data_IF_771652746655
#
_entry.id   IF_771652746655
#
_cell.length_a   1.000
_cell.length_b   1.000
_cell.length_c   1.000
_cell.angle_alpha   90.00
_cell.angle_beta   90.00
_cell.angle_gamma   90.00
#
_symmetry.space_group_name_H-M   'P 1'
#
loop_
_entity.id
_entity.type
_entity.pdbx_description
1 polymer ?
#
# COMPACT_ATOMS: atom_id res chain seq x y z
N UNK A 1 65.28 -32.96 8.17
CA UNK A 1 66.78 -33.28 9.03
C UNK A 1 67.17 -31.70 9.52
N UNK A 2 67.36 -32.56 11.19
CA UNK A 2 68.12 -31.66 11.89
C UNK A 2 67.92 -32.01 13.18
N UNK A 3 68.53 -32.83 14.05
CA UNK A 3 68.76 -32.92 15.42
C UNK A 3 69.61 -32.23 16.05
N UNK A 4 69.24 -31.80 17.70
CA UNK A 4 69.69 -31.28 18.69
C UNK A 4 69.05 -31.71 19.64
N UNK A 5 70.40 -32.83 20.64
CA UNK A 5 69.93 -32.54 21.97
C UNK A 5 70.24 -31.29 23.02
N UNK A 6 69.17 -31.68 24.43
CA UNK A 6 69.49 -31.06 25.44
C UNK A 6 69.09 -32.07 26.80
N UNK A 7 70.58 -31.86 27.63
CA UNK A 7 70.73 -31.99 29.14
C UNK A 7 69.69 -32.01 29.92
N UNK A 8 69.31 -32.39 31.56
CA UNK A 8 68.45 -32.40 32.01
C UNK A 8 68.98 -31.72 33.66
N UNK A 9 68.99 -30.61 33.80
CA UNK A 9 68.97 -29.83 34.89
C UNK A 9 67.79 -28.39 35.43
N UNK A 10 66.75 -28.78 35.39
CA UNK A 10 66.04 -27.09 35.49
C UNK A 10 64.50 -27.90 35.98
N UNK A 11 64.34 -29.15 36.65
CA UNK A 11 63.17 -30.05 36.58
C UNK A 11 62.42 -29.67 38.10
N UNK A 12 62.61 -29.01 38.73
CA UNK A 12 61.94 -29.17 40.53
C UNK A 12 61.74 -27.36 40.51
N UNK A 13 61.56 -26.51 39.86
CA UNK A 13 60.84 -25.35 39.73
C UNK A 13 59.85 -25.12 38.85
N UNK A 14 59.66 -25.77 38.10
CA UNK A 14 58.82 -25.62 37.05
C UNK A 14 57.51 -26.55 37.75
N UNK A 15 57.44 -27.38 38.59
CA UNK A 15 56.32 -28.14 38.94
C UNK A 15 55.44 -27.50 39.51
N UNK A 16 55.83 -26.29 40.80
CA UNK A 16 55.32 -25.29 41.68
C UNK A 16 54.84 -24.88 40.82
N UNK A 17 54.96 -23.83 39.71
CA UNK A 17 54.50 -22.91 39.12
C UNK A 17 53.22 -23.44 37.83
N UNK A 18 53.33 -24.88 37.85
CA UNK A 18 52.21 -25.43 36.96
C UNK A 18 50.95 -26.07 38.22
N UNK A 19 51.46 -26.34 39.14
CA UNK A 19 50.28 -26.53 39.97
C UNK A 19 49.86 -25.53 40.38
N UNK A 20 50.01 -24.16 40.89
CA UNK A 20 49.45 -23.03 41.05
C UNK A 20 48.70 -22.37 39.56
N UNK A 21 49.07 -22.52 38.15
CA UNK A 21 48.55 -22.35 37.40
C UNK A 21 47.02 -23.27 36.94
N UNK A 22 47.48 -24.50 37.23
CA UNK A 22 45.92 -25.60 37.32
C UNK A 22 44.52 -25.30 38.37
N UNK A 23 45.30 -24.98 39.72
CA UNK A 23 44.47 -24.55 41.29
C UNK A 23 43.80 -23.16 40.99
N UNK A 24 44.55 -21.94 39.96
CA UNK A 24 43.78 -20.71 39.84
C UNK A 24 43.21 -20.85 38.24
N UNK A 25 43.49 -21.90 37.17
CA UNK A 25 41.96 -22.16 36.56
C UNK A 25 41.03 -22.71 36.70
N UNK A 26 41.40 -23.95 37.93
CA UNK A 26 40.08 -24.49 37.74
C UNK A 26 39.29 -23.68 38.81
N UNK A 27 39.63 -22.90 39.99
CA UNK A 27 39.16 -21.97 40.67
C UNK A 27 38.36 -20.91 39.70
N UNK A 28 39.27 -20.47 38.84
CA UNK A 28 38.39 -19.46 37.95
C UNK A 28 37.46 -19.76 37.42
N UNK A 29 37.77 -21.60 36.32
CA UNK A 29 36.72 -22.12 35.75
C UNK A 29 35.50 -22.32 36.79
N UNK A 30 35.26 -22.61 37.82
CA UNK A 30 34.67 -23.01 38.96
C UNK A 30 34.15 -21.71 39.41
N UNK A 31 34.30 -20.67 39.55
CA UNK A 31 33.78 -19.36 39.76
C UNK A 31 33.05 -18.98 38.17
N UNK A 32 33.09 -19.32 37.17
CA UNK A 32 32.66 -18.39 36.19
C UNK A 32 31.58 -19.55 35.95
N UNK A 33 31.97 -21.25 36.06
CA UNK A 33 30.60 -22.40 36.04
C UNK A 33 29.51 -22.09 37.66
N UNK A 34 29.95 -21.46 38.63
CA UNK A 34 28.84 -20.79 39.94
C UNK A 34 27.79 -19.57 39.39
N UNK A 35 28.90 -18.42 38.53
CA UNK A 35 28.10 -17.59 38.05
C UNK A 35 27.02 -17.37 37.04
N UNK A 36 27.66 -18.54 35.80
CA UNK A 36 26.88 -18.59 34.55
C UNK A 36 26.01 -19.84 35.03
N UNK A 37 26.06 -20.55 35.99
CA UNK A 37 25.51 -22.00 36.15
C UNK A 37 24.10 -21.75 36.26
N UNK A 38 23.42 -21.01 37.06
CA UNK A 38 22.06 -20.61 37.13
C UNK A 38 21.28 -20.04 35.62
N UNK A 39 22.51 -19.27 35.01
CA UNK A 39 21.92 -18.53 33.63
C UNK A 39 22.16 -19.21 32.30
N UNK A 40 22.80 -20.05 32.27
CA UNK A 40 23.38 -21.40 31.42
C UNK A 40 22.35 -22.19 31.19
N UNK A 41 21.85 -22.45 32.05
CA UNK A 41 20.23 -23.27 31.72
C UNK A 41 19.40 -22.74 31.35
N UNK A 42 19.06 -21.24 31.83
CA UNK A 42 18.05 -20.77 31.57
C UNK A 42 17.70 -20.44 30.19
N UNK A 43 19.37 -19.96 29.48
CA UNK A 43 19.99 -19.56 28.18
C UNK A 43 19.75 -20.76 27.37
N UNK A 44 20.45 -21.84 27.78
CA UNK A 44 19.79 -23.26 26.98
C UNK A 44 18.53 -23.60 26.75
N UNK A 45 17.92 -23.39 27.34
CA UNK A 45 16.14 -23.32 27.90
C UNK A 45 15.69 -22.35 26.57
N UNK A 46 15.99 -20.82 26.59
CA UNK A 46 15.64 -20.24 25.99
C UNK A 46 16.24 -20.99 24.26
N UNK A 47 17.68 -21.06 24.33
CA UNK A 47 17.47 -21.76 22.89
C UNK A 47 17.41 -23.13 21.90
N UNK A 48 16.99 -23.73 23.54
CA UNK A 48 16.24 -25.41 23.23
C UNK A 48 14.48 -25.09 22.92
N UNK A 49 13.74 -23.53 23.62
CA UNK A 49 12.41 -23.63 22.92
C UNK A 49 12.42 -22.90 21.87
N UNK A 50 13.39 -22.40 21.61
CA UNK A 50 13.74 -21.36 20.44
C UNK A 50 13.48 -22.10 19.22
N UNK A 51 14.38 -23.40 19.36
CA UNK A 51 14.75 -24.66 18.10
C UNK A 51 13.33 -25.46 18.67
N UNK A 52 12.50 -25.78 19.57
CA UNK A 52 11.93 -26.32 19.62
C UNK A 52 10.50 -25.71 18.35
N UNK A 53 10.46 -24.17 18.75
CA UNK A 53 9.47 -22.96 18.65
C UNK A 53 9.62 -23.30 16.81
N UNK A 54 11.01 -23.22 16.03
CA UNK A 54 11.32 -22.92 15.42
C UNK A 54 11.23 -24.27 14.43
N UNK A 55 11.27 -25.75 15.10
CA UNK A 55 11.02 -26.97 14.49
C UNK A 55 9.41 -26.68 14.29
N UNK A 56 8.51 -26.67 15.30
CA UNK A 56 7.05 -26.50 15.33
C UNK A 56 6.88 -25.77 14.04
N UNK A 57 7.42 -24.31 14.29
CA UNK A 57 6.73 -23.60 12.92
C UNK A 57 7.50 -23.83 11.57
N UNK A 58 8.55 -24.82 11.50
CA UNK A 58 9.13 -25.58 10.39
C UNK A 58 8.14 -26.37 10.18
N UNK A 59 7.64 -27.40 10.71
CA UNK A 59 6.68 -28.81 10.73
C UNK A 59 5.76 -28.25 10.19
N UNK A 60 4.87 -26.84 10.68
CA UNK A 60 3.99 -26.13 10.25
C UNK A 60 4.05 -25.68 8.92
N UNK A 61 5.59 -25.07 8.56
CA UNK A 61 5.23 -24.26 7.18
C UNK A 61 5.50 -25.51 6.17
N UNK A 62 5.64 -27.21 6.05
CA UNK A 62 5.80 -27.91 5.70
C UNK A 62 4.51 -28.31 4.53
N UNK A 63 4.03 -27.06 3.90
CA UNK A 63 2.71 -26.75 2.97
C UNK A 63 4.25 -26.85 1.88
N UNK A 64 4.53 -27.93 0.77
CA UNK A 64 5.00 -28.30 -0.39
C UNK A 64 4.85 -26.69 -0.97
N UNK A 65 6.34 -26.60 -1.21
CA UNK A 65 6.94 -25.28 -2.12
C UNK A 65 6.41 -25.31 -3.53
N UNK A 66 5.42 -24.71 -3.82
CA UNK A 66 4.67 -25.33 -5.19
C UNK A 66 5.69 -24.74 -6.08
N UNK A 67 6.82 -23.70 -5.77
CA UNK A 67 8.02 -23.08 -7.07
C UNK A 67 8.96 -22.61 -6.33
N UNK A 68 10.26 -22.18 -6.92
CA UNK A 68 11.25 -21.47 -6.74
C UNK A 68 10.41 -20.34 -6.41
N UNK A 69 10.27 -19.75 -5.79
CA UNK A 69 10.73 -18.40 -4.73
C UNK A 69 11.19 -17.21 -4.09
N UNK A 70 11.16 -16.34 -4.22
CA UNK A 70 12.06 -15.16 -3.51
C UNK A 70 13.28 -16.12 -2.63
N UNK A 71 14.13 -15.71 -2.23
CA UNK A 71 14.80 -16.08 -1.18
C UNK A 71 14.43 -16.29 -0.05
N UNK A 72 13.92 -17.18 1.35
CA UNK A 72 13.69 -17.43 2.38
C UNK A 72 14.13 -17.77 3.60
N UNK A 73 14.50 -17.12 4.98
CA UNK A 73 14.93 -17.15 5.93
C UNK A 73 14.48 -18.03 6.99
N UNK A 74 15.01 -18.57 7.41
CA UNK A 74 14.17 -19.24 8.72
C UNK A 74 13.34 -18.05 9.60
N UNK A 75 12.24 -17.74 10.00
CA UNK A 75 11.26 -17.14 10.93
C UNK A 75 10.72 -15.99 9.85
N UNK A 76 11.69 -15.16 9.05
CA UNK A 76 11.54 -13.64 8.11
C UNK A 76 11.01 -14.04 7.01
N UNK A 77 11.02 -15.32 6.77
CA UNK A 77 10.60 -15.66 5.23
C UNK A 77 10.99 -14.54 4.41
N UNK A 78 10.23 -14.19 3.14
CA UNK A 78 11.32 -13.49 2.32
C UNK A 78 11.55 -12.02 2.69
N UNK A 79 11.54 -11.24 3.91
CA UNK A 79 10.99 -9.69 4.21
C UNK A 79 12.43 -9.20 3.80
N UNK A 80 13.60 -9.87 3.92
CA UNK A 80 14.80 -9.40 3.83
C UNK A 80 15.21 -9.48 2.09
N UNK A 81 14.75 -10.34 1.50
CA UNK A 81 14.97 -9.56 -0.10
C UNK A 81 13.65 -8.48 -0.76
N UNK A 82 12.46 -8.61 0.13
CA UNK A 82 11.43 -7.57 0.20
C UNK A 82 11.82 -6.62 -0.17
N UNK A 83 12.46 -5.93 1.17
CA UNK A 83 12.82 -5.11 1.77
C UNK A 83 14.19 -4.16 1.10
N UNK A 84 14.60 -5.17 0.76
CA UNK A 84 16.03 -4.98 -0.09
C UNK A 84 15.44 -4.14 -1.95
N UNK A 85 14.28 -4.52 -2.01
CA UNK A 85 13.59 -4.02 -3.56
C UNK A 85 12.45 -3.51 -3.16
N UNK A 86 12.02 -3.18 -2.05
CA UNK A 86 11.40 -2.38 -2.17
C UNK A 86 10.90 -0.60 -2.95
N UNK A 87 12.02 -0.34 -2.70
CA UNK A 87 12.24 1.02 -3.93
C UNK A 87 11.94 0.29 -5.64
N UNK A 88 12.68 -0.68 -5.77
CA UNK A 88 11.52 -1.28 -7.19
C UNK A 88 10.55 -2.66 -7.09
N UNK A 89 10.03 -2.42 -5.96
CA UNK A 89 9.09 -3.60 -5.90
C UNK A 89 8.21 -4.44 -7.04
N UNK A 90 7.82 -3.41 -8.09
CA UNK A 90 6.89 -3.74 -9.15
C UNK A 90 7.79 -4.04 -10.56
N UNK A 91 9.36 -3.79 -10.76
CA UNK A 91 10.15 -4.12 -11.15
C UNK A 91 10.41 -5.57 -10.80
N UNK A 92 11.00 -5.77 -10.09
CA UNK A 92 10.80 -6.65 -9.20
C UNK A 92 10.14 -8.16 -8.99
N UNK A 93 8.64 -7.88 -8.78
CA UNK A 93 7.72 -8.47 -9.40
C UNK A 93 7.63 -8.99 -10.76
N UNK A 94 8.14 -7.82 -11.80
CA UNK A 94 7.58 -7.96 -13.23
C UNK A 94 8.80 -9.07 -13.48
N UNK A 95 10.40 -9.14 -12.55
CA UNK A 95 11.11 -9.58 -12.98
C UNK A 95 10.95 -11.52 -12.69
N UNK A 96 10.35 -11.38 -12.07
CA UNK A 96 9.75 -12.76 -11.05
C UNK A 96 8.73 -13.63 -11.89
N UNK A 97 7.99 -12.87 -12.78
CA UNK A 97 7.17 -13.23 -13.82
C UNK A 97 7.35 -13.08 -15.09
N UNK A 98 8.54 -12.41 -15.27
CA UNK A 98 8.93 -13.44 -16.86
C UNK A 98 9.45 -14.87 -16.54
N UNK A 99 10.24 -15.45 -15.18
CA UNK A 99 10.90 -16.52 -15.50
C UNK A 99 10.02 -17.40 -14.64
N UNK A 100 9.04 -17.52 -14.01
CA UNK A 100 8.21 -18.06 -13.19
C UNK A 100 6.79 -17.34 -12.99
N UNK A 101 5.40 -18.25 -13.70
CA UNK A 101 4.14 -17.51 -14.00
C UNK A 101 3.76 -17.54 -12.52
N UNK A 102 4.21 -18.16 -11.41
CA UNK A 102 3.47 -18.92 -10.22
C UNK A 102 3.82 -18.50 -9.68
N UNK A 103 4.57 -18.11 -8.28
CA UNK A 103 5.48 -18.44 -7.15
C UNK A 103 5.14 -18.23 -5.85
N UNK A 104 5.41 -19.07 -4.75
CA UNK A 104 5.05 -18.63 -3.30
C UNK A 104 6.11 -17.93 -2.36
N UNK A 105 5.75 -17.37 -1.35
CA UNK A 105 6.57 -16.80 -0.93
C UNK A 105 5.91 -16.61 1.16
N UNK A 106 6.67 -15.97 2.31
CA UNK A 106 6.29 -16.24 3.21
C UNK A 106 6.78 -14.87 3.40
N UNK A 107 5.72 -13.95 3.64
CA UNK A 107 5.72 -12.46 4.38
C UNK A 107 5.31 -12.32 5.83
N UNK A 108 6.18 -11.99 6.54
CA UNK A 108 5.28 -11.95 7.65
C UNK A 108 4.50 -13.14 8.69
N UNK A 109 5.08 -14.15 8.37
CA UNK A 109 4.41 -15.64 9.16
C UNK A 109 3.18 -15.99 8.36
N UNK A 110 2.88 -14.78 7.25
CA UNK A 110 1.56 -15.29 6.17
C UNK A 110 2.21 -15.86 4.75
N UNK A 111 1.74 -16.72 4.21
CA UNK A 111 1.97 -17.64 2.78
C UNK A 111 1.23 -17.00 2.00
N UNK A 112 2.23 -16.34 1.15
CA UNK A 112 1.66 -14.99 -0.18
C UNK A 112 2.02 -15.80 -1.27
N UNK A 113 1.23 -16.14 -2.12
CA UNK A 113 1.12 -16.71 -3.71
C UNK A 113 0.74 -15.55 -4.57
N UNK A 114 2.19 -15.48 -5.43
CA UNK A 114 1.80 -14.49 -6.92
C UNK A 114 1.39 -15.51 -7.52
N UNK A 115 0.59 -14.87 -9.01
CA UNK A 115 0.58 -15.51 -10.16
C UNK A 115 0.25 -14.56 -11.23
N UNK A 116 1.02 -15.03 -12.48
CA UNK A 116 0.70 -14.39 -13.67
C UNK A 116 -0.38 -15.19 -14.89
N UNK A 117 -0.38 -16.59 -14.50
CA UNK A 117 -0.77 -17.49 -14.95
C UNK A 117 -2.72 -16.89 -15.12
N UNK A 118 -2.68 -16.71 -16.22
CA UNK A 118 -4.31 -16.47 -16.96
C UNK A 118 -5.35 -17.75 -15.94
N UNK A 119 -5.21 -19.03 -16.03
CA UNK A 119 -6.28 -19.86 -15.54
C UNK A 119 -6.00 -19.76 -13.97
N UNK A 120 -5.40 -19.37 -13.26
CA UNK A 120 -5.17 -18.72 -12.17
C UNK A 120 -6.02 -17.98 -11.47
N UNK A 121 -5.61 -16.61 -12.65
CA UNK A 121 -6.28 -15.80 -12.60
C UNK A 121 -7.99 -15.89 -12.34
N UNK A 122 -8.46 -16.40 -13.57
CA UNK A 122 -9.81 -16.87 -13.36
C UNK A 122 -10.19 -17.65 -12.61
N UNK A 123 -9.34 -18.82 -11.95
CA UNK A 123 -10.32 -19.37 -11.00
C UNK A 123 -10.27 -18.80 -9.96
N UNK A 124 -9.37 -17.76 -9.38
CA UNK A 124 -9.25 -16.77 -8.02
C UNK A 124 -10.36 -16.32 -8.31
N UNK A 125 -10.77 -15.11 -9.27
CA UNK A 125 -11.68 -14.36 -9.40
C UNK A 125 -12.72 -14.34 -9.83
N UNK A 126 -12.91 -15.57 -10.68
CA UNK A 126 -14.34 -16.13 -11.16
C UNK A 126 -14.78 -17.35 -10.53
N UNK A 127 -14.20 -18.44 -11.04
CA UNK A 127 -14.53 -19.99 -10.60
C UNK A 127 -15.15 -20.19 -9.42
N UNK A 128 -13.09 -19.61 -8.03
CA UNK A 128 -13.84 -19.94 -6.99
C UNK A 128 -13.70 -18.81 -6.14
N UNK A 129 -14.27 -17.66 -6.35
CA UNK A 129 -14.02 -16.46 -6.15
C UNK A 129 -14.91 -16.27 -4.43
N UNK A 130 -15.34 -16.65 -3.82
CA UNK A 130 -15.88 -17.08 -2.27
C UNK A 130 -14.98 -16.98 -1.77
N UNK A 131 -14.07 -17.73 -2.13
CA UNK A 131 -13.35 -18.88 -1.03
C UNK A 131 -11.84 -17.91 -1.44
N UNK A 132 -11.98 -17.10 -2.20
CA UNK A 132 -10.66 -16.23 -1.94
C UNK A 132 -10.90 -14.29 -1.89
N UNK A 133 -11.32 -14.36 0.01
CA UNK A 133 -11.69 -13.39 0.30
C UNK A 133 -10.33 -12.10 0.65
N UNK A 134 -10.56 -10.71 0.81
CA UNK A 134 -9.42 -9.83 1.65
C UNK A 134 -8.78 -10.42 2.75
N UNK A 135 -10.12 -10.68 3.67
CA UNK A 135 -9.67 -11.66 5.10
C UNK A 135 -9.56 -10.29 6.36
N UNK A 136 -9.05 -10.91 6.95
CA UNK A 136 -9.20 -9.86 8.44
C UNK A 136 -7.67 -9.29 8.49
N UNK A 137 -6.56 -10.28 8.33
CA UNK A 137 -5.24 -9.51 8.19
C UNK A 137 -4.81 -8.23 7.01
N UNK A 138 -5.74 -8.41 5.70
CA UNK A 138 -5.76 -7.24 5.38
C UNK A 138 -6.43 -6.10 5.78
N UNK A 139 -7.71 -6.60 6.17
CA UNK A 139 -9.16 -5.69 6.81
C UNK A 139 -7.99 -4.62 7.85
N UNK A 140 -7.55 -5.17 8.57
CA UNK A 140 -6.74 -4.86 9.90
C UNK A 140 -5.59 -3.79 9.61
N UNK A 141 -5.36 -3.55 8.09
CA UNK A 141 -3.93 -3.17 7.41
C UNK A 141 -4.65 -1.69 7.17
N UNK A 142 -5.74 -1.52 6.50
CA UNK A 142 -6.65 -0.50 5.68
C UNK A 142 -7.41 -0.25 6.64
N UNK A 143 -7.87 -0.58 7.69
CA UNK A 143 -9.46 0.17 8.56
C UNK A 143 -8.80 1.08 8.51
N UNK A 144 -7.97 1.80 9.36
CA UNK A 144 -8.26 3.38 9.52
C UNK A 144 -8.45 4.05 8.45
N UNK A 145 -7.79 3.65 7.18
CA UNK A 145 -8.09 4.31 5.92
C UNK A 145 -9.93 4.14 5.46
N UNK A 146 -9.99 2.84 5.05
CA UNK A 146 -11.25 2.14 4.47
C UNK A 146 -12.45 2.24 5.29
N UNK A 147 -11.81 2.29 6.50
CA UNK A 147 -13.06 1.33 7.45
C UNK A 147 -13.62 -0.03 7.01
N UNK A 148 -14.97 0.02 6.70
CA UNK A 148 -15.71 -1.15 6.93
C UNK A 148 -16.27 -1.58 5.27
N UNK A 149 -16.04 -0.19 4.49
CA UNK A 149 -16.13 -0.30 3.21
C UNK A 149 -15.81 -1.02 2.33
N UNK A 150 -16.18 -0.62 0.90
CA UNK A 150 -16.01 -1.90 -0.80
C UNK A 150 -14.90 -2.54 -0.81
N UNK A 151 -14.16 -1.59 -0.39
CA UNK A 151 -12.44 -2.22 -0.90
C UNK A 151 -12.19 -2.91 0.86
N UNK A 152 -12.43 -2.69 1.27
CA UNK A 152 -12.20 -3.11 2.75
C UNK A 152 -12.86 -4.57 3.37
N UNK A 153 -14.06 -4.62 2.59
CA UNK A 153 -15.15 -5.24 3.16
C UNK A 153 -15.11 -7.15 2.17
N UNK A 154 -15.72 -8.27 2.84
CA UNK A 154 -16.18 -9.20 2.25
C UNK A 154 -16.78 -10.21 2.50
N UNK A 155 -17.82 -11.04 1.97
CA UNK A 155 -19.09 -11.72 2.04
C UNK A 155 -20.14 -10.60 1.40
N UNK A 156 -21.25 -10.78 2.61
CA UNK A 156 -22.39 -10.05 2.69
C UNK A 156 -22.23 -8.57 2.68
N UNK A 157 -21.88 -8.30 3.47
CA UNK A 157 -21.45 -6.37 3.91
C UNK A 157 -21.07 -5.86 1.88
N UNK A 158 -19.30 -6.85 1.26
CA UNK A 158 -19.53 -6.32 0.34
C UNK A 158 -20.17 -6.29 -0.27
N UNK A 159 -21.37 -7.23 -0.42
CA UNK A 159 -22.24 -7.37 -1.82
C UNK A 159 -23.24 -6.42 -1.54
N UNK A 160 -23.77 -6.45 -0.57
CA UNK A 160 -24.94 -5.10 -0.35
C UNK A 160 -24.32 -3.73 -0.97
N UNK A 161 -23.17 -3.43 -0.32
CA UNK A 161 -22.05 -2.51 -0.88
C UNK A 161 -22.02 -2.16 -2.24
N UNK A 162 -21.60 -3.27 -3.01
CA UNK A 162 -21.76 -3.62 -4.38
C UNK A 162 -22.69 -3.38 -5.11
N UNK A 163 -23.90 -4.07 -4.66
CA UNK A 163 -25.13 -3.38 -5.15
C UNK A 163 -25.65 -2.23 -5.81
N UNK A 164 -25.45 -1.99 -4.36
CA UNK A 164 -26.06 -0.65 -4.12
C UNK A 164 -25.02 0.73 -5.45
N UNK A 165 -23.73 0.32 -5.06
CA UNK A 165 -22.86 0.88 -5.63
C UNK A 165 -23.05 0.77 -7.33
N UNK A 166 -23.14 -0.43 -7.86
CA UNK A 166 -23.82 -0.64 -9.33
C UNK A 166 -24.81 0.09 -9.85
N UNK A 167 -25.44 0.32 -8.69
CA UNK A 167 -26.79 1.31 -9.54
C UNK A 167 -26.36 2.33 -9.88
N UNK A 168 -25.52 3.65 -9.47
CA UNK A 168 -24.93 4.31 -9.85
C UNK A 168 -23.99 4.53 -10.46
N UNK A 169 -22.96 3.59 -11.13
CA UNK A 169 -22.38 3.46 -12.58
C UNK A 169 -23.21 2.70 -13.47
N UNK A 170 -24.80 2.62 -13.06
CA UNK A 170 -25.40 2.06 -14.56
C UNK A 170 -25.26 2.77 -15.49
N UNK A 171 -24.79 2.70 -17.05
CA UNK A 171 -25.37 2.84 -18.37
C UNK A 171 -26.14 3.70 -18.85
N UNK A 172 -27.23 4.31 -17.90
CA UNK A 172 -28.13 5.49 -18.22
C UNK A 172 -27.43 6.55 -16.73
N UNK A 173 -26.83 6.13 -15.73
CA UNK A 173 -26.50 7.69 -14.97
C UNK A 173 -25.08 8.05 -15.48
N UNK A 174 -24.55 7.05 -15.82
CA UNK A 174 -22.88 7.52 -16.79
C UNK A 174 -23.04 8.36 -17.71
N UNK A 175 -24.07 7.89 -18.94
CA UNK A 175 -24.73 8.80 -19.57
C UNK A 175 -24.99 10.53 -19.64
N UNK A 176 -26.04 9.84 -18.28
CA UNK A 176 -26.86 11.92 -18.44
C UNK A 176 -25.80 12.18 -17.37
N UNK A 177 -25.39 11.99 -16.48
CA UNK A 177 -25.12 12.91 -15.28
C UNK A 177 -23.32 12.81 -15.15
N UNK A 178 -22.27 11.88 -15.42
CA UNK A 178 -21.19 11.57 -15.70
C UNK A 178 -20.26 12.36 -16.81
N UNK A 179 -21.07 12.07 -17.88
CA UNK A 179 -20.32 12.74 -19.29
C UNK A 179 -20.58 14.29 -19.06
N UNK A 180 -21.45 15.06 -18.68
CA UNK A 180 -21.37 16.30 -18.64
C UNK A 180 -20.52 16.63 -17.29
N UNK A 181 -20.45 16.12 -16.35
CA UNK A 181 -19.25 16.27 -15.00
C UNK A 181 -17.98 16.46 -15.71
N UNK A 182 -17.62 15.22 -16.31
CA UNK A 182 -16.50 15.34 -17.09
C UNK A 182 -15.77 16.08 -18.28
N UNK A 183 -17.08 16.71 -19.35
CA UNK A 183 -16.47 17.56 -19.96
C UNK A 183 -16.59 18.85 -19.22
N UNK A 184 -17.30 19.13 -18.09
CA UNK A 184 -17.15 20.25 -17.30
C UNK A 184 -15.57 20.48 -16.93
N UNK A 185 -15.05 19.07 -16.29
CA UNK A 185 -13.35 19.56 -15.84
C UNK A 185 -12.56 19.13 -16.76
N UNK A 186 -13.04 18.83 -17.54
CA UNK A 186 -12.09 18.63 -19.49
C UNK A 186 -11.83 20.28 -19.44
N UNK A 187 -13.03 20.43 -19.69
CA UNK A 187 -12.72 22.22 -20.38
C UNK A 187 -12.01 22.73 -19.08
N UNK A 188 -12.03 23.01 -17.67
CA UNK A 188 -11.40 23.72 -16.34
C UNK A 188 -10.31 23.61 -16.53
N UNK A 189 -9.81 22.03 -16.58
CA UNK A 189 -8.45 21.60 -17.08
C UNK A 189 -7.74 22.63 -17.78
N UNK A 190 -8.43 22.65 -19.14
CA UNK A 190 -7.98 23.34 -20.43
C UNK A 190 -7.74 24.67 -19.72
N UNK A 191 -8.74 25.27 -19.41
CA UNK A 191 -9.14 26.52 -19.12
C UNK A 191 -8.01 27.16 -18.28
N UNK A 192 -7.92 26.21 -16.99
CA UNK A 192 -6.17 26.24 -15.95
C UNK A 192 -5.26 26.44 -16.67
N UNK A 193 -4.88 25.40 -17.73
CA UNK A 193 -4.04 25.31 -18.18
C UNK A 193 -3.38 26.44 -19.33
N UNK A 194 -4.46 27.36 -20.05
CA UNK A 194 -4.21 28.50 -21.19
C UNK A 194 -4.19 29.17 -19.89
N UNK A 195 -4.54 29.59 -18.99
CA UNK A 195 -3.81 31.02 -17.92
C UNK A 195 -2.51 30.70 -17.96
N UNK A 196 -2.19 29.60 -17.76
CA UNK A 196 -1.07 29.19 -16.83
C UNK A 196 0.39 29.60 -17.92
N UNK A 197 -0.62 29.29 -19.36
CA UNK A 197 0.57 29.55 -20.25
C UNK A 197 0.29 31.17 -20.73
N UNK A 198 -0.51 31.59 -20.77
CA UNK A 198 -0.94 32.92 -20.77
C UNK A 198 0.22 34.04 -20.26
N UNK A 199 0.96 33.70 -18.77
CA UNK A 199 1.77 34.65 -18.04
C UNK A 199 3.23 34.08 -18.00
N UNK A 200 3.51 33.23 -18.64
CA UNK A 200 5.03 33.18 -19.47
C UNK A 200 5.25 32.55 -20.96
N UNK A 201 6.37 33.10 -21.28
CA UNK A 201 6.94 32.11 -22.73
C UNK A 201 6.82 30.73 -22.63
N UNK A 202 7.70 30.30 -21.45
CA UNK A 202 7.29 28.58 -20.77
C UNK A 202 6.87 28.14 -19.48
N UNK A 203 6.23 27.01 -19.49
CA UNK A 203 5.77 26.84 -17.99
C UNK A 203 5.61 25.41 -18.03
N UNK A 204 6.28 24.71 -17.35
CA UNK A 204 6.25 23.82 -16.85
C UNK A 204 5.41 23.01 -16.32
N UNK A 205 4.34 22.15 -16.24
CA UNK A 205 2.94 22.27 -15.37
C UNK A 205 3.30 20.46 -14.84
N UNK A 206 3.16 20.47 -13.92
CA UNK A 206 2.53 18.71 -13.46
C UNK A 206 1.48 18.22 -13.54
N UNK A 207 1.63 17.95 -15.12
CA UNK A 207 -0.09 17.10 -15.36
C UNK A 207 -0.32 16.20 -14.92
N UNK A 208 0.28 15.43 -13.87
CA UNK A 208 0.03 14.62 -12.55
C UNK A 208 -0.95 15.12 -11.57
N UNK A 209 -0.56 16.23 -11.15
CA UNK A 209 -1.37 16.75 -10.02
C UNK A 209 -1.94 17.38 -10.70
N UNK A 210 -2.52 18.10 -11.74
CA UNK A 210 -3.71 18.44 -12.33
C UNK A 210 -4.82 17.61 -12.41
N UNK A 211 -4.29 16.41 -13.05
CA UNK A 211 -5.07 15.35 -13.62
C UNK A 211 -5.84 15.11 -11.69
N UNK A 212 -4.86 14.59 -10.74
CA UNK A 212 -5.30 14.61 -9.16
C UNK A 212 -6.40 15.48 -8.98
N UNK A 213 -6.31 16.69 -8.95
CA UNK A 213 -7.06 17.65 -8.42
C UNK A 213 -8.52 17.98 -9.66
N UNK A 214 -8.25 17.31 -11.09
CA UNK A 214 -9.25 17.36 -12.06
C UNK A 214 -10.57 15.99 -11.67
N UNK A 215 -9.59 14.89 -11.12
CA UNK A 215 -10.33 14.05 -11.05
C UNK A 215 -10.89 13.92 -9.27
N UNK A 216 -10.06 14.46 -8.63
CA UNK A 216 -10.88 14.58 -7.18
C UNK A 216 -12.16 15.34 -7.34
N UNK A 217 -12.58 16.85 -7.85
CA UNK A 217 -13.14 17.53 -8.15
C UNK A 217 -14.17 16.83 -9.03
N UNK A 218 -13.92 16.39 -9.85
CA UNK A 218 -15.04 15.16 -10.57
C UNK A 218 -16.00 14.79 -9.89
N UNK A 219 -14.97 13.81 -9.13
CA UNK A 219 -15.53 12.53 -8.16
C UNK A 219 -16.33 12.99 -7.31
N UNK A 220 -16.08 14.29 -6.53
CA UNK A 220 -16.71 15.05 -5.45
C UNK A 220 -18.47 15.27 -5.82
N UNK A 221 -18.44 15.96 -7.48
CA UNK A 221 -19.65 16.39 -7.79
C UNK A 221 -20.31 15.80 -8.24
N UNK A 222 -19.40 14.50 -9.02
CA UNK A 222 -20.47 13.33 -9.56
C UNK A 222 -21.21 12.58 -8.48
N UNK A 223 -20.00 12.35 -7.49
CA UNK A 223 -20.76 10.79 -6.24
C UNK A 223 -21.59 12.04 -5.18
N UNK A 224 -21.07 12.88 -4.82
CA UNK A 224 -21.80 14.04 -3.55
C UNK A 224 -22.46 15.09 -3.65
N UNK A 225 -22.66 15.29 -4.79
CA UNK A 225 -22.99 16.86 -5.76
C UNK A 225 -21.91 18.03 -4.57
N UNK A 226 -21.28 17.82 -5.14
CA UNK A 226 -20.36 18.92 -4.05
C UNK A 226 -18.86 19.70 -5.27
N UNK A 227 -18.93 20.73 -4.98
CA UNK A 227 -17.50 21.18 -5.70
C UNK A 227 -16.91 21.56 -5.04
N UNK A 228 -15.17 20.90 -4.85
CA UNK A 228 -14.19 20.87 -4.13
C UNK A 228 -13.67 22.27 -4.67
N UNK A 229 -13.69 22.88 -5.50
CA UNK A 229 -12.46 23.79 -6.35
C UNK A 229 -11.08 23.93 -6.51
N UNK A 230 -10.51 22.00 -6.09
CA UNK A 230 -9.15 22.14 -5.83
C UNK A 230 -8.44 22.09 -7.28
N UNK A 231 -9.33 22.05 -8.44
CA UNK A 231 -8.66 22.88 -9.73
C UNK A 231 -8.90 24.06 -10.08
N UNK A 232 -8.19 25.01 -9.80
CA UNK A 232 -8.40 26.22 -10.08
C UNK A 232 -7.18 27.12 -10.16
N UNK A 233 -6.40 28.44 -10.72
CA UNK A 233 -5.77 29.24 -11.20
C UNK A 233 -4.58 29.43 -9.65
N UNK A 234 -5.17 29.26 -8.74
CA UNK A 234 -3.96 29.30 -7.28
C UNK A 234 -3.79 28.25 -7.21
N UNK A 235 -4.31 26.90 -7.72
CA UNK A 235 -3.56 25.42 -7.11
C UNK A 235 -3.55 25.23 -5.57
N UNK A 236 -4.56 25.42 -5.00
CA UNK A 236 -4.95 25.94 -3.29
C UNK A 236 -4.17 24.38 -2.90
N UNK A 237 -3.65 24.50 -1.59
CA UNK A 237 -3.44 23.20 -1.18
C UNK A 237 -4.44 22.58 -0.82
N UNK A 238 -5.02 21.36 -0.84
CA UNK A 238 -5.81 20.67 -0.13
C UNK A 238 -5.84 19.51 0.69
N UNK A 239 -5.67 20.14 1.75
CA UNK A 239 -5.71 19.33 3.83
C UNK A 239 -5.77 17.77 3.14
N UNK A 240 -7.51 17.45 2.88
CA UNK A 240 -7.97 16.48 2.66
C UNK A 240 -7.19 15.24 1.69
N UNK A 241 -6.40 16.10 0.56
CA UNK A 241 -5.79 14.96 -0.76
C UNK A 241 -4.58 15.12 0.08
N UNK A 242 -4.00 15.81 0.38
CA UNK A 242 -2.69 15.63 0.95
C UNK A 242 -2.41 14.94 2.17
N UNK A 243 -3.74 14.63 3.43
CA UNK A 243 -3.75 13.74 4.33
C UNK A 243 -3.99 12.34 3.60
N UNK A 244 -4.83 12.02 2.49
CA UNK A 244 -5.64 11.50 1.86
C UNK A 244 -4.21 10.76 1.51
N UNK A 245 -3.45 11.07 0.67
CA UNK A 245 -2.39 10.51 -0.03
C UNK A 245 -1.38 9.62 1.05
N UNK A 246 -1.22 10.90 2.29
CA UNK A 246 -0.32 10.25 3.00
C UNK A 246 -0.67 9.19 4.08
N UNK A 247 -2.01 8.82 4.18
CA UNK A 247 -3.02 8.30 4.79
C UNK A 247 -2.86 6.74 3.71
N UNK A 248 -2.71 6.55 2.80
CA UNK A 248 -2.65 5.41 1.97
C UNK A 248 -1.43 4.68 1.97
N UNK A 249 -0.03 5.83 1.75
CA UNK A 249 1.03 5.21 1.79
C UNK A 249 1.48 4.90 3.08
N UNK A 250 1.25 5.41 4.18
CA UNK A 250 0.90 5.02 5.91
C UNK A 250 0.53 3.32 5.84
N UNK A 251 -1.19 3.86 5.47
CA UNK A 251 -1.44 2.15 5.68
C UNK A 251 -0.77 1.41 4.76
N UNK A 252 -0.16 0.95 3.57
CA UNK A 252 0.91 0.46 2.74
C UNK A 252 1.64 0.17 2.96
N UNK A 253 2.40 1.15 3.97
CA UNK A 253 3.60 0.74 5.18
C UNK A 253 3.58 -0.51 5.65
N UNK A 254 2.47 -0.77 6.27
CA UNK A 254 1.68 -1.98 7.08
C UNK A 254 2.18 -3.24 6.81
N UNK A 255 2.31 -3.26 5.18
CA UNK A 255 2.60 -4.67 4.72
C UNK A 255 4.40 -4.85 4.85
N UNK A 256 4.89 -4.11 5.50
CA UNK A 256 6.35 -4.15 5.46
C UNK A 256 7.21 -3.87 6.64
N UNK A 257 6.15 -3.00 7.85
CA UNK A 257 6.64 -2.67 9.23
C UNK A 257 6.26 -3.60 10.19
N UNK A 258 6.92 -4.61 10.16
CA UNK A 258 6.55 -5.79 11.43
C UNK A 258 5.84 -5.42 13.40
N UNK A 259 6.96 -3.29 13.33
CA UNK A 259 6.20 -3.36 14.51
C UNK A 259 4.81 -2.43 14.38
N UNK A 260 4.18 -2.01 13.26
CA UNK A 260 3.19 -1.09 12.77
C UNK A 260 1.92 -1.46 14.49
N UNK A 261 1.65 -2.60 14.34
CA UNK A 261 0.85 -2.88 15.42
C UNK A 261 1.01 -1.83 16.95
N UNK A 262 2.79 -2.31 17.23
CA UNK A 262 3.41 -1.70 18.57
C UNK A 262 3.41 0.08 18.70
N UNK A 263 4.27 0.73 17.31
CA UNK A 263 3.86 1.72 17.28
C UNK A 263 2.01 2.16 17.05
N UNK A 264 1.19 1.93 16.92
CA UNK A 264 -0.18 2.06 16.44
C UNK A 264 -0.46 2.11 17.87
N UNK A 265 -0.54 1.39 19.12
CA UNK A 265 -0.62 1.14 20.23
C UNK A 265 0.06 1.99 21.41
N UNK A 266 1.27 2.63 21.06
CA UNK A 266 2.00 3.91 21.51
C UNK A 266 1.69 4.71 20.77
N UNK A 267 0.76 5.15 19.77
CA UNK A 267 0.78 6.44 18.80
C UNK A 267 1.95 6.91 18.97
N UNK A 268 2.85 6.13 17.99
CA UNK A 268 4.39 6.90 17.42
C UNK A 268 4.75 7.03 16.15
N UNK A 269 5.47 8.08 15.90
CA UNK A 269 5.88 8.13 14.44
C UNK A 269 4.59 8.41 13.38
N UNK A 270 4.94 7.10 12.57
CA UNK A 270 4.05 6.98 10.98
C UNK A 270 2.70 6.87 11.86
N UNK A 271 2.25 6.13 12.94
CA UNK A 271 1.17 5.59 13.03
C UNK A 271 0.33 7.04 14.09
N UNK A 272 1.10 7.79 14.81
CA UNK A 272 0.80 9.09 15.47
C UNK A 272 -0.07 10.11 13.96
N UNK A 273 0.81 9.98 12.85
CA UNK A 273 0.34 10.77 11.60
C UNK A 273 -0.84 10.69 11.16
N UNK A 274 -0.64 9.01 10.71
CA UNK A 274 -2.06 8.34 10.59
C UNK A 274 -3.22 9.10 11.38
N UNK A 275 -2.91 9.04 12.68
CA UNK A 275 -4.63 9.33 13.45
C UNK A 275 -4.38 10.67 13.31
N UNK A 276 -3.75 11.49 12.48
CA UNK A 276 -3.55 13.12 12.87
C UNK A 276 -4.62 13.04 11.20
N UNK A 277 -3.98 12.58 10.39
CA UNK A 277 -4.38 12.68 8.63
C UNK A 277 -5.72 12.12 8.30
N UNK A 278 -6.22 10.74 9.34
CA UNK A 278 -7.60 10.20 9.45
C UNK A 278 -8.66 11.34 10.02
N UNK A 279 -8.00 12.53 10.99
CA UNK A 279 -8.83 13.14 11.86
C UNK A 279 -9.76 14.54 10.62
N UNK A 280 -8.42 14.67 10.04
CA UNK A 280 -8.70 15.58 8.50
C UNK A 280 -9.38 15.40 7.61
N UNK A 281 -9.78 13.66 7.07
CA UNK A 281 -10.15 12.68 6.44
C UNK A 281 -11.87 12.81 6.97
N UNK A 282 -12.20 12.34 8.47
CA UNK A 282 -13.42 12.45 9.00
C UNK A 282 -14.19 13.92 8.88
N UNK A 283 -13.20 14.98 9.08
CA UNK A 283 -13.87 16.49 9.76
C UNK A 283 -14.66 16.64 8.04
N UNK A 284 -13.55 16.85 7.10
CA UNK A 284 -13.85 16.44 5.86
C UNK A 284 -15.57 16.00 5.16
N UNK A 285 -15.30 14.49 5.66
CA UNK A 285 -16.45 13.46 5.01
C UNK A 285 -17.89 13.97 6.15
N UNK A 286 -17.16 13.98 7.04
CA UNK A 286 -18.75 14.42 8.19
C UNK A 286 -19.30 15.46 7.73
N UNK A 287 -18.51 16.61 7.21
CA UNK A 287 -18.89 18.44 7.10
C UNK A 287 -19.94 18.13 5.70
N UNK A 288 -19.08 17.13 4.46
CA UNK A 288 -19.99 16.68 3.55
C UNK A 288 -21.64 16.23 3.31
N UNK A 289 -21.33 15.10 4.71
CA UNK A 289 -22.62 14.19 5.11
C UNK A 289 -23.11 15.41 5.77
N UNK A 290 -22.94 16.11 6.53
CA UNK A 290 -24.28 17.10 7.23
C UNK A 290 -24.32 17.80 6.13
N UNK A 291 -23.77 18.59 5.09
CA UNK A 291 -24.16 19.58 3.91
C UNK A 291 -25.67 18.86 2.92
N UNK A 292 -24.68 17.83 3.13
CA UNK A 292 -26.35 16.74 2.20
C UNK A 292 -27.19 16.42 2.75
N UNK A 293 -27.28 16.22 3.81
CA UNK A 293 -28.41 16.17 4.38
C UNK A 293 -29.60 17.01 4.38
N UNK A 294 -29.11 18.17 5.21
CA UNK A 294 -29.28 19.68 5.41
C UNK A 294 -29.76 20.23 4.00
N UNK A 295 -29.13 19.83 2.64
CA UNK A 295 -29.90 20.05 0.99
C UNK A 295 -30.80 19.51 1.27
N UNK A 296 -30.79 18.03 1.45
CA UNK A 296 -31.95 17.37 0.88
C UNK A 296 -33.17 17.37 2.13
N UNK A 297 -32.79 18.23 3.26
CA UNK A 297 -33.86 18.50 4.00
C UNK A 297 -34.54 19.89 4.10
N UNK A 298 -33.90 20.55 2.82
CA UNK A 298 -34.86 21.87 2.93
C UNK A 298 -35.04 21.72 1.11
N UNK A 299 -34.88 20.74 0.04
CA UNK A 299 -35.21 20.20 -1.13
C UNK A 299 -36.35 19.66 -1.32
N UNK A 300 -37.43 19.73 -1.98
CA UNK A 300 -38.43 18.57 -1.86
C UNK A 300 -37.50 17.06 -2.67
N UNK A 301 -37.58 16.35 -2.28
CA UNK A 301 -36.54 14.62 -2.77
C UNK A 301 -36.94 14.69 -4.15
N UNK A 302 -37.79 14.75 -4.49
CA UNK A 302 -38.12 14.65 -6.08
C UNK A 302 -37.20 15.64 -6.81
N UNK A 303 -36.27 16.67 -6.28
CA UNK A 303 -35.83 17.64 -7.26
C UNK A 303 -34.35 17.46 -6.89
N UNK A 304 -33.72 16.88 -5.66
CA UNK A 304 -32.59 16.20 -5.50
C UNK A 304 -31.73 15.21 -6.65
N UNK A 305 -31.08 16.11 -7.09
CA UNK A 305 -30.26 14.91 -8.34
C UNK A 305 -29.97 13.71 -7.46
N UNK A 306 -29.89 12.55 -8.25
CA UNK A 306 -29.43 11.17 -7.62
C UNK A 306 -28.34 10.72 -7.40
N UNK A 307 -27.50 11.33 -6.80
CA UNK A 307 -26.02 10.99 -6.36
C UNK A 307 -25.89 9.75 -5.75
N UNK A 308 -24.79 9.42 -5.22
CA UNK A 308 -24.20 8.32 -4.74
C UNK A 308 -24.65 8.37 -2.91
N UNK A 309 -23.95 9.40 -2.66
CA UNK A 309 -24.44 9.75 -1.20
C UNK A 309 -26.39 10.17 -0.84
N UNK A 310 -26.80 10.50 -2.07
CA UNK A 310 -28.31 10.92 -1.77
C UNK A 310 -28.88 9.21 -1.79
N UNK A 311 -28.10 8.47 -2.26
CA UNK A 311 -28.80 7.21 -2.38
C UNK A 311 -28.43 6.47 -1.02
N UNK A 312 -27.30 6.35 -0.39
CA UNK A 312 -27.01 5.87 0.74
C UNK A 312 -27.65 6.36 2.37
N UNK A 313 -27.59 7.78 1.76
CA UNK A 313 -28.42 8.30 2.89
C UNK A 313 -30.02 7.97 2.88
N UNK A 314 -31.01 7.57 1.47
CA UNK A 314 -32.01 6.80 1.71
C UNK A 314 -32.21 5.95 2.15
N UNK A 315 -30.98 4.88 1.62
CA UNK A 315 -30.84 3.04 2.56
C UNK A 315 -30.43 3.52 3.79
N UNK A 316 -29.96 4.48 4.44
CA UNK A 316 -29.95 5.10 6.26
C UNK A 316 -30.82 4.95 6.82
N UNK A 317 -31.79 6.17 6.09
CA UNK A 317 -33.43 5.86 6.43
C UNK A 317 -33.96 4.76 6.50
N UNK A 318 -33.92 3.90 5.16
CA UNK A 318 -34.45 2.43 5.61
C UNK A 318 -34.03 1.23 6.58
N UNK A 319 -32.57 1.54 6.65
CA UNK A 319 -31.77 0.43 7.35
C UNK A 319 -30.88 1.39 8.39
N UNK A 320 -31.77 2.05 9.78
CA UNK A 320 -30.66 2.92 10.06
C UNK A 320 -29.70 2.00 10.99
N UNK A 321 -30.00 1.06 11.75
CA UNK A 321 -28.67 -0.12 11.85
C UNK A 321 -27.55 -0.56 11.20
N UNK A 322 -27.95 -0.49 9.85
CA UNK A 322 -27.76 -1.16 8.28
C UNK A 322 -26.21 0.56 8.34
N UNK A 323 -27.31 1.23 8.16
CA UNK A 323 -25.98 2.67 7.55
C UNK A 323 -25.69 3.90 8.45
N UNK A 324 -24.83 3.54 9.56
CA UNK A 324 -24.76 4.60 10.37
C UNK A 324 -23.64 5.63 9.66
N UNK A 325 -23.12 7.01 10.25
CA UNK A 325 -22.80 7.38 9.82
C UNK A 325 -21.23 7.45 9.90
N UNK A 326 -20.84 6.76 10.31
CA UNK A 326 -19.11 5.91 9.92
C UNK A 326 -19.11 5.02 8.75
N UNK A 327 -20.10 4.44 8.43
CA UNK A 327 -20.67 3.39 7.12
C UNK A 327 -20.28 4.57 6.30
N UNK A 328 -21.16 5.43 6.38
CA UNK A 328 -21.33 6.59 5.03
C UNK A 328 -19.76 6.99 4.89
N UNK A 329 -19.04 7.20 5.73
CA UNK A 329 -17.66 7.93 5.65
C UNK A 329 -16.84 6.94 5.03
N UNK A 330 -17.11 5.70 5.67
CA UNK A 330 -16.12 4.48 5.05
C UNK A 330 -16.57 4.95 3.38
N UNK A 331 -18.03 4.91 2.84
CA UNK A 331 -17.99 4.42 1.62
C UNK A 331 -17.86 5.55 1.18
N UNK A 332 -17.86 7.00 1.44
CA UNK A 332 -16.85 8.37 0.77
C UNK A 332 -15.44 7.72 0.49
N UNK A 333 -14.98 7.64 1.27
CA UNK A 333 -13.79 7.49 1.25
C UNK A 333 -13.35 6.89 0.25
N UNK A 334 -13.79 5.09 0.10
CA UNK A 334 -13.63 4.33 -0.83
C UNK A 334 -14.02 5.07 -2.18
N UNK A 335 -15.14 5.88 -2.33
CA UNK A 335 -15.39 5.87 -3.84
C UNK A 335 -14.93 7.41 -4.14
N UNK A 336 -14.01 7.61 -3.44
CA UNK A 336 -12.74 9.10 -3.39
C UNK A 336 -11.49 8.30 -4.29
N UNK A 337 -11.13 7.35 -3.33
CA UNK A 337 -10.40 6.70 -3.67
C UNK A 337 -10.19 6.12 -5.33
N UNK A 338 -11.33 5.34 -5.60
CA UNK A 338 -12.07 4.98 -6.94
C UNK A 338 -11.93 5.67 -7.77
N UNK A 339 -12.41 7.16 -7.38
CA UNK A 339 -12.55 8.00 -8.70
C UNK A 339 -11.24 9.05 -9.29
N UNK A 340 -10.77 8.62 -7.70
CA UNK A 340 -9.56 9.99 -8.02
C UNK A 340 -8.11 9.48 -8.66
N UNK A 341 -8.01 8.63 -7.57
CA UNK A 341 -6.58 8.27 -7.73
C UNK A 341 -5.95 7.46 -9.00
N UNK A 342 -6.79 6.40 -9.24
CA UNK A 342 -6.78 5.22 -10.48
C UNK A 342 -7.24 6.09 -11.75
N UNK A 343 -8.19 6.83 -11.96
CA UNK A 343 -8.58 7.80 -13.04
C UNK A 343 -7.16 8.87 -13.28
N UNK A 344 -6.70 9.23 -12.27
CA UNK A 344 -5.32 10.47 -12.66
C UNK A 344 -4.17 10.03 -12.90
N UNK A 345 -4.08 8.57 -12.53
CA UNK A 345 -2.79 7.87 -12.77
C UNK A 345 -2.90 7.16 -14.31
N UNK A 346 -4.23 6.81 -13.98
CA UNK A 346 -4.01 6.88 -16.36
C UNK A 346 -4.02 7.40 -16.79
N UNK A 347 -5.14 8.55 -16.82
CA UNK A 347 -4.63 9.81 -17.42
C UNK A 347 -2.85 10.42 -17.62
N UNK A 348 -2.37 10.58 -16.91
CA UNK A 348 -1.17 10.57 -16.58
C UNK A 348 -0.17 9.55 -17.25
N UNK A 349 -0.15 8.06 -17.24
CA UNK A 349 0.40 7.76 -18.15
C UNK A 349 0.21 7.91 -19.77
N UNK A 350 -1.18 8.32 -19.79
CA UNK A 350 -2.12 8.11 -20.85
C UNK A 350 -0.84 9.35 -22.26
N UNK A 351 -1.14 10.62 -21.54
CA UNK A 351 -0.94 11.92 -21.74
C UNK A 351 0.97 11.69 -21.70
N UNK A 352 0.95 10.90 -20.68
CA UNK A 352 2.98 10.70 -21.20
C UNK A 352 3.30 9.74 -21.98
N UNK A 353 2.71 9.10 -22.16
CA UNK A 353 3.24 7.87 -23.59
C UNK A 353 2.63 8.51 -25.08
N UNK A 354 1.83 9.24 -25.07
CA UNK A 354 1.42 10.48 -26.04
C UNK A 354 2.25 11.08 -26.22
N UNK A 355 3.22 11.77 -25.52
CA UNK A 355 4.10 13.12 -25.43
C UNK A 355 5.47 12.21 -25.87
N UNK A 356 5.71 11.15 -25.65
CA UNK A 356 7.18 10.66 -25.69
C UNK A 356 6.49 10.32 -27.23
N UNK A 357 5.57 9.75 -27.95
CA UNK A 357 4.97 8.82 -29.83
C UNK A 357 4.65 10.44 -30.23
N UNK A 358 4.38 11.46 -29.45
CA UNK A 358 4.48 12.97 -30.48
C UNK A 358 6.28 13.19 -30.87
N UNK A 359 6.67 12.81 -29.44
CA UNK A 359 8.21 13.27 -29.56
C UNK A 359 9.11 12.49 -30.45
N UNK A 360 8.82 11.28 -30.95
CA UNK A 360 9.33 10.56 -30.99
C UNK A 360 8.91 10.47 -33.18
N UNK A 361 7.81 11.32 -33.26
CA UNK A 361 7.52 11.87 -34.62
C UNK A 361 8.57 13.23 -35.16
N UNK A 362 8.20 14.00 -34.02
CA UNK A 362 9.25 15.52 -34.83
C UNK A 362 10.42 14.97 -34.99
N UNK A 363 11.29 13.96 -33.68
CA UNK A 363 12.34 13.51 -34.02
C UNK A 363 12.68 12.89 -35.32
N UNK A 364 12.17 11.95 -35.42
CA UNK A 364 12.40 11.62 -36.84
C UNK A 364 11.75 12.27 -38.14
N UNK A 365 10.67 13.35 -38.05
CA UNK A 365 10.61 14.18 -39.49
C UNK A 365 11.75 15.57 -39.39
N UNK A 366 12.17 15.51 -38.17
CA UNK A 366 13.62 16.59 -38.37
C UNK A 366 15.13 16.14 -38.54
N UNK A 367 14.94 14.72 -38.35
CA UNK A 367 16.37 13.91 -38.82
C UNK A 367 15.82 13.62 -40.26
N UNK A 368 15.09 12.80 -40.71
CA UNK A 368 14.17 13.06 -42.76
C UNK A 368 14.62 14.48 -43.00
N UNK A 369 14.27 15.17 -42.64
CA UNK A 369 14.52 16.63 -43.29
C UNK A 369 16.06 16.90 -42.98
N UNK A 370 16.73 16.71 -41.86
CA UNK A 370 18.00 16.91 -42.15
C UNK A 370 19.11 16.28 -42.77
N UNK A 371 18.52 14.64 -43.54
CA UNK A 371 19.16 13.82 -44.13
C UNK A 371 18.82 14.02 -45.72
N UNK A 372 17.35 14.71 -46.41
CA UNK A 372 17.08 15.59 -47.06
C UNK A 372 18.23 16.90 -48.00
N UNK A 373 18.13 17.52 -46.59
CA UNK A 373 19.26 18.88 -46.89
C UNK A 373 20.82 18.03 -46.76
N UNK A 374 21.85 17.28 -46.60
CA UNK A 374 22.72 16.62 -46.54
C UNK A 374 22.77 16.05 -48.20
N UNK A 375 21.66 15.27 -48.48
CA UNK A 375 21.49 14.80 -49.98
C UNK A 375 20.83 15.97 -51.03
N UNK A 376 22.17 16.69 -51.14
CA UNK A 376 21.43 17.71 -52.14
C UNK A 376 20.78 17.31 -52.99
N UNK A 377 19.14 17.37 -53.25
CA UNK A 377 18.35 17.17 -54.36
C UNK A 377 16.89 18.31 -54.12
#
# INVERSE_FOLDING_TARGET
MFVFLSNPSHSRIHILQITCYCAAISVGFRTIMSVLGPWAWAIAATFGTLGIWIWIVKGKRSSVQITQGPRSWPLLGSILELSANFGRLYDWLTDYAMVVATFDTYLMGFRVLFTVDPANVEYILKTNFSNYVKGPAAHEVQYDLLGDGIFNSDGEMWRLQRKSASLEFSSKMLRIHSTETFRKYAVKLATVLQEQLGQKDSVVVNMQDMFMRMTFDSICELSFGVEIASLSCSLPNVPFASAFDRSNALCASRYFDPLWKLKKRLNLGSEAKLVQDVRVLDDFTYDLIRKRRNFIQQNAYKEVKSDLLSRFLFMAKENPEIYNDKKLRDAILNFVIAGRDTTAVTLSWLFWLLSKKSRSRTQNSERVRGDRSATGF
#
